data_IF_496804142136
#
_entry.id   IF_496804142136
#
_cell.length_a   1.000
_cell.length_b   1.000
_cell.length_c   1.000
_cell.angle_alpha   90.00
_cell.angle_beta   90.00
_cell.angle_gamma   90.00
#
_symmetry.space_group_name_H-M   'P 1'
#
loop_
_entity.id
_entity.type
_entity.pdbx_description
1 polymer ?
#
# COMPACT_ATOMS: atom_id res chain seq x y z
N UNK A 1 -67.43 -20.88 29.48
CA UNK A 1 -67.42 -20.42 28.24
C UNK A 1 -67.61 -18.94 28.42
N UNK A 2 -66.63 -18.55 26.95
CA UNK A 2 -67.02 -16.74 26.64
C UNK A 2 -65.21 -17.14 26.43
N UNK A 3 -64.16 -16.90 25.70
CA UNK A 3 -64.71 -16.02 24.19
C UNK A 3 -63.61 -15.95 23.10
N UNK A 4 -63.26 -16.72 22.31
CA UNK A 4 -61.95 -16.31 21.44
C UNK A 4 -61.76 -15.34 20.75
N UNK A 5 -61.06 -14.32 21.13
CA UNK A 5 -60.91 -13.33 19.66
C UNK A 5 -59.53 -13.75 19.78
N UNK A 6 -59.69 -14.24 17.70
CA UNK A 6 -58.93 -14.18 16.74
C UNK A 6 -59.03 -13.49 16.01
N UNK A 7 -58.11 -12.53 16.09
CA UNK A 7 -57.80 -11.76 14.78
C UNK A 7 -55.92 -10.98 14.69
N UNK A 8 -54.88 -11.44 14.50
CA UNK A 8 -54.30 -11.67 13.15
C UNK A 8 -53.97 -9.89 12.34
N UNK A 9 -53.05 -9.41 12.68
CA UNK A 9 -52.34 -8.82 11.35
C UNK A 9 -50.93 -8.12 12.12
N UNK A 10 -49.88 -8.92 12.88
CA UNK A 10 -49.20 -8.15 12.52
C UNK A 10 -48.01 -8.87 11.98
N UNK A 11 -48.22 -8.70 10.46
CA UNK A 11 -47.51 -9.28 9.42
C UNK A 11 -46.31 -8.45 9.40
N UNK A 12 -44.87 -8.54 9.62
CA UNK A 12 -44.32 -8.23 8.77
C UNK A 12 -43.08 -7.19 8.71
N UNK A 13 -42.67 -6.53 9.64
CA UNK A 13 -41.54 -5.71 9.21
C UNK A 13 -39.77 -6.10 9.69
N UNK A 14 -39.48 -8.08 9.46
CA UNK A 14 -38.60 -8.20 9.13
C UNK A 14 -37.52 -7.25 9.02
N UNK A 15 -37.14 -6.42 10.00
CA UNK A 15 -35.80 -6.06 9.76
C UNK A 15 -34.63 -6.76 9.42
N UNK A 16 -34.61 -7.49 8.15
CA UNK A 16 -33.51 -7.96 7.24
C UNK A 16 -32.05 -7.53 7.99
N UNK A 17 -31.86 -7.82 9.14
CA UNK A 17 -30.38 -8.29 9.27
C UNK A 17 -29.82 -8.58 7.76
N UNK A 18 -29.65 -8.08 6.84
CA UNK A 18 -28.46 -8.45 5.78
C UNK A 18 -27.16 -8.58 6.60
N UNK A 19 -26.81 -9.60 6.55
CA UNK A 19 -24.92 -9.48 6.95
C UNK A 19 -24.47 -8.40 5.94
N UNK A 20 -24.38 -7.83 6.30
CA UNK A 20 -23.02 -6.96 5.45
C UNK A 20 -22.11 -8.00 4.92
N UNK A 21 -22.61 -8.94 4.25
CA UNK A 21 -21.09 -9.88 3.58
C UNK A 21 -20.07 -8.61 2.90
N UNK A 22 -18.85 -8.42 3.53
CA UNK A 22 -18.21 -7.51 2.69
C UNK A 22 -17.72 -8.20 1.67
N UNK A 23 -18.27 -7.72 0.80
CA UNK A 23 -18.02 -7.18 -0.63
C UNK A 23 -16.67 -6.36 -1.34
N UNK A 24 -15.44 -7.46 -0.76
CA UNK A 24 -14.35 -7.00 -1.17
C UNK A 24 -14.18 -7.20 -2.51
N UNK A 25 -14.20 -6.14 -3.04
CA UNK A 25 -14.23 -5.64 -4.47
C UNK A 25 -13.04 -6.10 -5.41
N UNK A 26 -13.04 -6.74 -6.14
CA UNK A 26 -12.02 -7.29 -7.06
C UNK A 26 -10.92 -6.23 -7.81
N UNK A 27 -11.07 -5.17 -6.58
CA UNK A 27 -10.13 -3.96 -6.95
C UNK A 27 -8.97 -3.79 -6.03
N UNK A 28 -8.18 -4.36 -5.04
CA UNK A 28 -7.49 -4.34 -4.88
C UNK A 28 -6.42 -6.06 -4.79
N UNK A 29 -6.77 -6.95 -5.71
CA UNK A 29 -5.87 -7.91 -6.46
C UNK A 29 -4.33 -7.42 -7.43
N UNK A 30 -4.27 -6.13 -7.76
CA UNK A 30 -3.00 -6.04 -8.25
C UNK A 30 -2.04 -5.61 -7.37
N UNK A 31 -3.11 -4.88 -6.12
CA UNK A 31 -1.87 -4.30 -5.16
C UNK A 31 -1.47 -5.47 -3.94
N UNK A 32 -1.90 -6.43 -4.15
CA UNK A 32 -1.52 -7.64 -3.24
C UNK A 32 -0.65 -9.06 -4.20
N UNK A 33 -0.01 -7.90 -5.02
CA UNK A 33 0.24 -9.13 -6.50
C UNK A 33 1.80 -9.63 -5.85
N UNK A 34 1.94 -10.95 -6.04
CA UNK A 34 3.55 -11.12 -5.67
C UNK A 34 4.59 -10.65 -7.02
N UNK A 35 3.98 -9.56 -7.83
CA UNK A 35 3.94 -9.18 -9.05
C UNK A 35 4.63 -7.79 -8.39
N UNK A 36 3.67 -7.26 -7.52
CA UNK A 36 4.09 -5.92 -7.23
C UNK A 36 5.04 -5.97 -5.97
N UNK A 37 5.05 -6.33 -5.14
CA UNK A 37 5.70 -6.76 -3.90
C UNK A 37 6.94 -7.07 -4.38
N UNK A 38 7.13 -8.19 -5.63
CA UNK A 38 8.86 -8.05 -5.73
C UNK A 38 9.52 -6.41 -6.60
N UNK A 39 8.59 -6.19 -7.01
CA UNK A 39 9.03 -4.60 -7.58
C UNK A 39 8.91 -3.71 -6.60
N UNK A 40 8.49 -3.39 -5.46
CA UNK A 40 8.54 -2.76 -4.11
C UNK A 40 9.48 -3.49 -3.55
N UNK A 41 10.12 -4.50 -2.99
CA UNK A 41 11.42 -5.05 -2.95
C UNK A 41 12.41 -4.42 -3.46
N UNK A 42 12.46 -4.41 -4.89
CA UNK A 42 13.43 -4.42 -5.46
C UNK A 42 14.39 -2.57 -5.67
N UNK A 43 13.17 -1.90 -5.45
CA UNK A 43 13.02 -0.59 -5.17
C UNK A 43 14.00 -0.30 -4.12
N UNK A 44 12.97 -0.80 -2.91
CA UNK A 44 13.71 -0.70 -1.81
C UNK A 44 15.08 -1.12 -1.25
N UNK A 45 15.43 -2.38 -1.58
CA UNK A 45 16.92 -2.55 -1.59
C UNK A 45 18.06 -1.80 -2.57
N UNK A 46 17.31 -1.00 -3.74
CA UNK A 46 18.02 -0.55 -4.24
C UNK A 46 18.23 0.61 -3.61
N UNK A 47 17.32 1.41 -3.52
CA UNK A 47 17.38 2.78 -2.15
C UNK A 47 18.33 2.45 -0.77
N UNK A 48 17.87 1.28 -0.41
CA UNK A 48 19.06 1.23 0.66
C UNK A 48 20.38 0.74 0.55
N UNK A 49 20.64 0.35 -0.55
CA UNK A 49 21.95 -0.02 -0.88
C UNK A 49 22.68 1.53 -1.38
N UNK A 50 22.20 1.90 -2.27
CA UNK A 50 22.47 3.57 -2.79
C UNK A 50 22.91 4.39 -1.67
N UNK A 51 21.98 4.07 -0.74
CA UNK A 51 21.62 5.07 0.71
C UNK A 51 22.95 4.69 1.80
N UNK A 52 22.91 3.71 1.63
CA UNK A 52 24.49 2.83 1.87
C UNK A 52 26.07 3.93 1.47
N UNK A 53 25.76 3.14 0.28
CA UNK A 53 27.21 4.06 -0.16
C UNK A 53 27.27 5.20 -0.42
N UNK A 54 25.96 6.10 -0.66
CA UNK A 54 26.11 8.05 -0.24
C UNK A 54 26.66 8.17 0.56
N UNK A 55 26.13 7.29 1.63
CA UNK A 55 26.35 7.75 3.15
C UNK A 55 27.60 7.69 3.42
N UNK A 56 28.89 6.52 3.00
CA UNK A 56 29.77 6.10 3.52
C UNK A 56 30.97 7.26 2.32
N UNK A 57 30.12 8.25 1.25
CA UNK A 57 31.19 9.04 0.64
C UNK A 57 30.35 10.59 1.01
N UNK A 58 29.58 11.04 1.72
CA UNK A 58 28.74 12.21 1.97
C UNK A 58 28.51 12.30 3.06
N UNK A 59 27.25 12.38 3.43
CA UNK A 59 26.53 12.42 4.91
C UNK A 59 25.06 12.03 4.74
N UNK A 60 23.94 11.99 5.68
CA UNK A 60 22.81 11.94 6.18
C UNK A 60 21.82 11.86 5.38
N UNK A 61 21.62 13.29 5.04
CA UNK A 61 21.02 13.87 4.04
C UNK A 61 20.94 13.69 2.47
N UNK A 62 22.18 13.80 2.21
CA UNK A 62 22.67 13.20 0.65
C UNK A 62 22.32 11.63 0.49
N UNK A 63 22.26 11.21 1.52
CA UNK A 63 21.70 9.50 1.44
C UNK A 63 20.58 9.37 1.64
N UNK A 64 19.54 10.38 1.91
CA UNK A 64 18.23 9.93 1.72
C UNK A 64 17.61 10.71 0.40
N UNK A 65 18.54 12.15 0.07
CA UNK A 65 17.53 12.98 -0.91
C UNK A 65 17.94 12.23 -2.38
N UNK A 66 19.16 11.45 -1.94
CA UNK A 66 19.59 10.91 -3.33
C UNK A 66 19.48 9.67 -3.78
N UNK A 67 19.91 8.75 -2.39
CA UNK A 67 19.03 7.04 -3.01
C UNK A 67 17.69 6.74 -4.09
N UNK A 68 16.69 7.27 -2.95
CA UNK A 68 15.24 7.48 -4.22
C UNK A 68 15.47 7.67 -5.53
N UNK A 69 16.22 8.72 -6.02
CA UNK A 69 16.62 9.69 -7.12
C UNK A 69 17.08 8.39 -8.04
N UNK A 70 18.36 8.09 -7.51
CA UNK A 70 18.98 7.02 -7.84
C UNK A 70 18.45 5.80 -8.84
N UNK A 71 17.61 5.07 -8.04
CA UNK A 71 16.23 3.85 -8.20
C UNK A 71 15.24 4.46 -8.50
N UNK A 72 15.04 5.55 -9.72
CA UNK A 72 13.98 6.03 -10.15
C UNK A 72 13.60 4.78 -11.23
N UNK A 73 14.35 4.04 -11.84
CA UNK A 73 14.11 3.05 -12.61
C UNK A 73 13.04 2.20 -11.99
N UNK A 74 13.12 1.91 -10.66
CA UNK A 74 12.63 0.65 -9.91
C UNK A 74 11.19 1.23 -9.68
N UNK A 75 11.23 2.40 -9.18
CA UNK A 75 9.98 2.96 -8.95
C UNK A 75 9.01 3.35 -10.07
N UNK A 76 9.91 3.40 -11.48
CA UNK A 76 8.75 4.02 -12.46
C UNK A 76 8.09 2.16 -12.96
N UNK A 77 8.80 1.41 -12.82
CA UNK A 77 8.64 -0.26 -13.11
C UNK A 77 6.96 -0.26 -11.93
N UNK A 78 6.99 0.01 -10.89
CA UNK A 78 5.78 -0.33 -9.99
C UNK A 78 4.62 0.74 -10.80
N UNK A 79 5.02 1.58 -11.18
CA UNK A 79 3.99 2.92 -11.84
C UNK A 79 3.48 2.19 -13.21
N UNK A 80 4.60 1.33 -13.89
CA UNK A 80 4.19 0.69 -15.48
C UNK A 80 2.98 -0.67 -14.89
N UNK A 81 3.53 -1.24 -13.75
CA UNK A 81 2.96 -2.49 -13.58
C UNK A 81 1.16 -1.84 -13.46
N UNK A 82 0.97 -0.75 -12.41
CA UNK A 82 0.18 -0.04 -12.10
C UNK A 82 -0.48 0.15 -12.92
N UNK A 83 -0.13 0.76 -14.55
CA UNK A 83 -1.03 0.90 -15.36
C UNK A 83 -1.67 0.09 -16.17
N UNK A 84 -0.90 -0.99 -15.86
CA UNK A 84 -1.58 -2.51 -16.82
C UNK A 84 -2.69 -2.68 -15.81
N UNK A 85 -3.06 -1.95 -14.93
CA UNK A 85 -4.33 -2.48 -13.92
C UNK A 85 -5.21 -1.41 -14.50
N UNK A 86 -6.20 -1.81 -13.68
CA UNK A 86 -7.75 -1.04 -13.78
C UNK A 86 -8.06 0.19 -13.50
N UNK A 87 -6.63 0.74 -12.57
CA UNK A 87 -6.69 2.19 -11.79
C UNK A 87 -7.03 3.07 -12.60
N UNK A 88 -7.53 4.04 -12.38
CA UNK A 88 -7.49 5.57 -12.64
C UNK A 88 -5.58 6.46 -12.66
N UNK A 89 -5.05 6.91 -13.17
CA UNK A 89 -3.96 7.34 -13.86
C UNK A 89 -3.90 8.30 -12.52
N UNK A 90 -4.73 9.08 -11.90
CA UNK A 90 -4.28 9.61 -10.35
C UNK A 90 -4.41 8.73 -9.19
N UNK A 91 -4.87 8.00 -9.26
CA UNK A 91 -4.77 7.08 -7.94
C UNK A 91 -3.15 6.33 -8.24
N UNK A 92 -3.13 5.82 -9.50
CA UNK A 92 -2.17 5.71 -9.75
C UNK A 92 -0.58 6.33 -9.07
N UNK A 93 -0.83 7.30 -9.30
CA UNK A 93 0.11 8.06 -9.09
C UNK A 93 0.17 8.81 -7.75
N UNK A 94 -1.04 8.77 -7.07
CA UNK A 94 -0.99 8.26 -5.08
C UNK A 94 -0.66 7.74 -4.74
N UNK A 95 -0.78 6.46 -5.54
CA UNK A 95 0.14 5.15 -4.97
C UNK A 95 1.78 4.69 -5.39
N UNK A 96 1.69 5.33 -6.16
CA UNK A 96 3.56 5.50 -6.60
C UNK A 96 4.05 6.27 -5.52
N UNK A 97 3.60 7.35 -5.25
CA UNK A 97 4.33 8.39 -4.36
C UNK A 97 4.36 8.25 -2.82
N UNK A 98 2.95 7.72 -2.81
CA UNK A 98 3.25 6.47 -1.44
C UNK A 98 3.69 5.66 -1.00
N UNK A 99 4.10 4.87 -2.07
CA UNK A 99 5.43 4.05 -1.98
C UNK A 99 6.53 4.87 -2.05
N UNK A 100 7.13 5.55 -2.70
CA UNK A 100 8.37 6.05 -2.76
C UNK A 100 8.61 6.87 -1.35
N UNK A 101 7.41 7.67 -0.43
CA UNK A 101 7.58 8.10 0.89
C UNK A 101 7.74 6.96 1.78
N UNK A 102 6.80 5.45 1.93
CA UNK A 102 6.70 4.97 2.55
C UNK A 102 8.68 4.58 2.86
N UNK A 103 9.28 4.06 1.09
CA UNK A 103 10.53 3.71 1.62
C UNK A 103 11.79 4.45 1.99
N UNK A 104 11.44 6.07 1.76
CA UNK A 104 12.03 6.89 2.23
C UNK A 104 12.20 7.07 3.83
N UNK A 105 10.82 6.82 4.42
CA UNK A 105 10.90 6.59 5.92
C UNK A 105 11.60 5.33 6.41
N UNK A 106 11.90 4.20 5.72
CA UNK A 106 12.20 3.53 6.41
C UNK A 106 13.50 3.13 5.99
N UNK A 107 14.23 3.91 4.50
CA UNK A 107 15.74 4.49 4.38
C UNK A 107 16.13 5.28 5.83
N UNK A 108 15.81 5.87 6.48
CA UNK A 108 15.75 7.02 7.39
C UNK A 108 16.49 5.74 8.42
N UNK A 109 15.39 5.22 8.48
CA UNK A 109 15.52 4.37 9.76
C UNK A 109 16.78 3.18 9.86
N UNK A 110 17.03 2.50 8.55
CA UNK A 110 17.78 1.55 8.45
C UNK A 110 19.26 2.29 8.49
N UNK A 111 19.38 3.57 8.09
CA UNK A 111 20.96 4.34 8.14
C UNK A 111 21.33 4.44 9.28
N UNK A 112 20.13 5.78 10.30
CA UNK A 112 20.69 5.52 11.42
C UNK A 112 21.07 4.41 12.11
N UNK A 113 20.78 3.21 11.93
CA UNK A 113 21.24 2.21 12.42
C UNK A 113 22.63 1.36 12.11
N UNK A 114 22.58 2.03 10.47
CA UNK A 114 24.05 1.40 10.08
C UNK A 114 25.20 2.05 10.58
N UNK A 115 24.81 3.86 10.91
CA UNK A 115 25.07 4.71 11.77
C UNK A 115 25.53 4.84 13.20
N UNK A 116 24.99 3.43 13.71
CA UNK A 116 25.09 3.23 15.36
C UNK A 116 25.66 1.69 15.21
N UNK A 117 25.74 1.39 14.18
CA UNK A 117 26.71 0.33 14.17
C UNK A 117 27.86 0.02 13.56
N UNK A 118 28.56 1.08 13.01
CA UNK A 118 29.70 1.52 12.59
C UNK A 118 31.07 2.27 13.52
#
# INVERSE_FOLDING_TARGET
MKGIKAAFLFAVFSVFCLPLSAQENQSSQPLQSDALQKIKSNYENCVFEKGKLILRHSNFRDAIDFAPLACRKQLLQSKKYLLDSAFKVDVIDELVSSIEEGVRIDLVNKLIDEMNQG
#
